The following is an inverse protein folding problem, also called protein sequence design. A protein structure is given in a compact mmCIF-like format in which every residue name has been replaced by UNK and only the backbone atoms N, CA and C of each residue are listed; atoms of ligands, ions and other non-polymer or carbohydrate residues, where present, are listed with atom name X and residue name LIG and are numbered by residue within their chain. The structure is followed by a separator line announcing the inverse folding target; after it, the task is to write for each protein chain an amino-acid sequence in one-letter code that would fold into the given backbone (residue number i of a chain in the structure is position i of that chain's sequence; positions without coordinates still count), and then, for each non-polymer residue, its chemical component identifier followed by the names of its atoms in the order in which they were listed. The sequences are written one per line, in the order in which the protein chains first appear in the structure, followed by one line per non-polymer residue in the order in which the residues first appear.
data_IF_486597365500
#
_entry.id   IF_486597365500
#
_cell.length_a   1.000
_cell.length_b   1.000
_cell.length_c   1.000
_cell.angle_alpha   90.00
_cell.angle_beta   90.00
_cell.angle_gamma   90.00
#
_symmetry.space_group_name_H-M   'P 1'
#
loop_
_entity.id
_entity.type
_entity.pdbx_description
1 polymer ?
#
# COMPACT_ATOMS: atom_id res chain seq x y z
N UNK A 1 -6.00 12.95 -43.66
CA UNK A 1 -6.07 13.34 -42.01
C UNK A 1 -5.71 12.90 -41.35
N UNK A 2 -4.43 13.19 -41.47
CA UNK A 2 -3.26 12.91 -39.70
C UNK A 2 -2.90 14.35 -39.31
N UNK A 3 -3.76 15.69 -39.86
CA UNK A 3 -3.04 17.17 -39.32
C UNK A 3 -4.54 17.35 -38.27
N UNK A 4 -5.43 16.56 -38.70
CA UNK A 4 -6.94 16.71 -37.67
C UNK A 4 -6.72 16.17 -36.24
N UNK A 5 -5.08 15.22 -36.05
CA UNK A 5 -4.78 15.02 -34.51
C UNK A 5 -3.97 15.58 -33.39
N UNK A 6 -3.49 16.60 -34.42
CA UNK A 6 -2.75 17.14 -33.59
C UNK A 6 -2.49 18.52 -32.97
N UNK A 7 -4.14 18.93 -32.76
CA UNK A 7 -4.44 19.97 -31.89
C UNK A 7 -5.42 19.44 -30.85
N UNK A 8 -5.29 18.55 -30.13
CA UNK A 8 -6.43 17.94 -28.90
C UNK A 8 -4.81 17.26 -27.70
N UNK A 9 -4.66 18.21 -27.25
CA UNK A 9 -3.64 18.61 -26.33
C UNK A 9 -4.82 18.06 -25.04
N UNK A 10 -4.54 16.76 -24.54
CA UNK A 10 -4.78 15.63 -23.87
C UNK A 10 -5.24 14.00 -24.85
N UNK A 11 -4.73 13.29 -23.39
CA UNK A 11 -4.73 11.90 -24.05
C UNK A 11 -6.56 11.33 -24.30
N UNK A 12 -6.91 11.09 -25.36
CA UNK A 12 -8.42 11.10 -25.32
C UNK A 12 -8.16 9.31 -25.78
N UNK A 13 -8.86 8.64 -24.86
CA UNK A 13 -9.18 7.69 -25.46
C UNK A 13 -10.61 7.33 -26.10
N UNK A 14 -9.70 7.35 -27.41
CA UNK A 14 -10.70 6.77 -28.68
C UNK A 14 -10.98 5.68 -28.98
N UNK A 15 -12.64 5.19 -28.24
CA UNK A 15 -13.16 3.89 -28.19
C UNK A 15 -13.98 3.60 -29.38
N UNK A 16 -13.69 2.44 -30.02
CA UNK A 16 -14.73 1.87 -31.33
C UNK A 16 -15.51 0.83 -30.89
N UNK A 17 -16.28 0.83 -31.27
CA UNK A 17 -17.21 -0.49 -30.73
C UNK A 17 -18.04 -1.01 -32.11
N UNK A 18 -17.84 -2.56 -32.62
CA UNK A 18 -18.31 -3.06 -33.63
C UNK A 18 -18.90 -3.12 -33.31
N UNK A 19 -20.54 -2.86 -34.36
CA UNK A 19 -22.23 -3.35 -34.90
C UNK A 19 -22.18 -3.72 -36.47
N UNK A 20 -22.67 -4.99 -36.55
CA UNK A 20 -23.02 -5.58 -37.60
C UNK A 20 -21.59 -6.22 -38.64
N UNK A 21 -20.92 -6.41 -38.19
CA UNK A 21 -19.77 -7.35 -38.60
C UNK A 21 -18.47 -6.26 -39.33
N UNK A 22 -18.01 -5.52 -38.95
CA UNK A 22 -17.41 -4.32 -39.26
C UNK A 22 -16.72 -4.24 -37.83
N UNK A 23 -15.18 -4.11 -37.86
CA UNK A 23 -14.09 -4.56 -37.05
C UNK A 23 -14.03 -3.02 -36.25
N UNK A 24 -14.18 -3.24 -35.38
CA UNK A 24 -13.75 -2.07 -34.30
C UNK A 24 -12.31 -1.85 -33.64
N UNK A 25 -11.79 -1.22 -33.67
CA UNK A 25 -10.27 -0.59 -33.26
C UNK A 25 -9.80 0.38 -32.29
N UNK A 26 -9.92 0.18 -31.21
CA UNK A 26 -9.32 1.02 -30.21
C UNK A 26 -7.69 1.41 -30.67
N UNK A 27 -8.22 2.65 -31.20
CA UNK A 27 -6.20 3.20 -31.62
C UNK A 27 -6.19 4.61 -29.82
N UNK A 28 -5.42 4.14 -29.51
CA UNK A 28 -4.67 5.41 -28.19
C UNK A 28 -3.78 5.55 -28.90
N UNK A 29 -3.63 7.36 -28.37
CA UNK A 29 -2.01 7.95 -29.10
C UNK A 29 -1.86 8.44 -27.78
N UNK A 30 -0.58 8.45 -27.64
CA UNK A 30 -0.02 9.09 -26.25
C UNK A 30 1.83 9.49 -27.05
N UNK A 31 1.95 10.30 -26.09
CA UNK A 31 3.26 11.09 -25.91
C UNK A 31 4.52 9.81 -25.93
N UNK A 32 5.42 9.73 -26.78
CA UNK A 32 6.46 8.35 -26.86
C UNK A 32 7.17 8.77 -25.71
N UNK A 33 7.64 9.63 -25.06
CA UNK A 33 8.33 10.41 -23.56
C UNK A 33 7.61 9.72 -22.63
N UNK A 34 6.27 9.07 -22.74
CA UNK A 34 5.56 8.65 -21.43
C UNK A 34 5.19 7.52 -21.51
N UNK A 35 5.08 6.87 -20.39
CA UNK A 35 4.82 5.08 -19.87
C UNK A 35 2.85 5.17 -21.07
N UNK A 36 3.26 4.00 -21.92
CA UNK A 36 2.32 3.28 -22.45
C UNK A 36 1.21 3.32 -21.60
N UNK A 37 -0.27 3.87 -21.95
CA UNK A 37 -1.51 3.51 -21.35
C UNK A 37 -1.92 2.79 -21.09
N UNK A 38 -1.66 1.67 -20.48
CA UNK A 38 -2.27 -0.37 -20.80
C UNK A 38 -3.77 0.08 -19.87
N UNK A 39 -4.20 -1.07 -20.24
CA UNK A 39 -5.39 -1.17 -19.36
C UNK A 39 -5.83 -1.54 -18.28
N UNK A 40 -4.79 -1.95 -17.56
CA UNK A 40 -4.10 -2.23 -16.17
C UNK A 40 -3.79 -0.93 -15.65
N UNK A 41 -3.20 0.32 -16.01
CA UNK A 41 -2.96 1.37 -15.59
C UNK A 41 -4.18 2.08 -14.85
N UNK A 42 -5.33 2.26 -16.57
CA UNK A 42 -6.26 3.41 -16.36
C UNK A 42 -7.19 2.23 -15.37
N UNK A 43 -7.40 0.87 -14.85
CA UNK A 43 -7.98 0.71 -13.75
C UNK A 43 -7.70 0.79 -12.90
N UNK A 44 -6.27 1.25 -12.38
CA UNK A 44 -6.22 1.79 -11.21
C UNK A 44 -6.24 3.50 -11.35
N UNK A 45 -7.58 3.58 -10.65
CA UNK A 45 -7.63 4.79 -10.00
C UNK A 45 -6.17 4.69 -8.17
N UNK A 46 -5.12 4.67 -9.04
CA UNK A 46 -3.43 5.50 -8.15
C UNK A 46 -4.43 6.32 -7.49
N UNK A 47 -5.11 6.78 -6.02
CA UNK A 47 -4.73 7.84 -5.37
C UNK A 47 -3.47 7.83 -4.97
N UNK A 48 -3.18 8.85 -5.13
CA UNK A 48 -1.60 8.82 -4.44
C UNK A 48 -1.65 9.14 -3.32
N UNK A 49 -2.55 9.52 -2.73
CA UNK A 49 -3.46 10.25 -1.46
C UNK A 49 -3.61 8.12 -0.66
N UNK A 50 -4.46 7.62 -1.29
CA UNK A 50 -4.46 5.62 -0.22
C UNK A 50 -3.91 5.85 0.23
N UNK A 51 -2.23 5.69 0.20
CA UNK A 51 -1.07 4.54 0.47
C UNK A 51 -0.47 5.43 1.41
N UNK A 52 -0.91 7.31 1.31
CA UNK A 52 -0.53 8.35 2.60
C UNK A 52 -1.26 7.67 3.99
N UNK A 53 -2.49 7.56 3.26
CA UNK A 53 -3.53 7.57 4.33
C UNK A 53 -3.38 6.13 5.02
N UNK A 54 -2.88 5.18 4.47
CA UNK A 54 -3.05 3.97 5.08
C UNK A 54 -1.83 4.08 5.75
N UNK A 55 -0.71 4.64 5.48
CA UNK A 55 0.28 4.56 6.85
C UNK A 55 0.21 5.08 7.93
N UNK A 56 -0.56 6.78 7.72
CA UNK A 56 -0.98 7.49 9.13
C UNK A 56 -2.12 6.93 9.71
N UNK A 57 -3.13 5.86 9.27
CA UNK A 57 -4.18 5.37 9.93
C UNK A 57 -3.18 3.94 10.51
N UNK A 58 -2.42 3.58 10.32
CA UNK A 58 -2.12 2.40 11.07
C UNK A 58 -1.17 2.84 12.00
N UNK A 59 -0.28 4.03 11.60
CA UNK A 59 0.20 4.96 13.05
C UNK A 59 -0.52 5.22 14.32
N UNK A 60 -1.89 5.73 13.34
CA UNK A 60 -3.04 5.68 14.48
C UNK A 60 -3.46 4.73 15.25
N UNK A 61 -3.65 3.90 14.92
CA UNK A 61 -4.48 2.29 14.82
C UNK A 61 -3.38 1.97 16.21
N UNK A 62 -2.36 1.92 15.99
CA UNK A 62 -0.93 1.56 16.74
C UNK A 62 -0.55 2.49 17.81
N UNK A 63 -0.61 3.50 17.57
CA UNK A 63 -1.06 4.68 19.34
C UNK A 63 -2.01 4.41 19.98
N UNK A 64 -3.22 4.16 19.34
CA UNK A 64 -4.65 4.23 19.57
C UNK A 64 -4.33 3.18 20.86
N UNK A 65 -3.85 2.18 20.22
CA UNK A 65 -4.11 0.36 20.67
C UNK A 65 -3.46 0.55 22.02
N UNK A 66 -2.11 1.27 22.12
CA UNK A 66 -1.05 1.17 22.96
C UNK A 66 -0.76 -0.04 23.09
N UNK A 67 -0.70 -0.86 22.02
CA UNK A 67 0.09 -2.16 22.01
C UNK A 67 0.59 -2.41 20.66
N UNK A 68 1.42 -3.60 21.17
CA UNK A 68 1.56 -4.11 19.35
C UNK A 68 0.63 -4.52 18.81
N UNK A 69 0.51 -4.49 17.58
CA UNK A 69 -0.41 -4.68 16.48
C UNK A 69 -0.16 -6.11 15.68
N UNK A 70 -0.90 -7.10 15.52
CA UNK A 70 -0.61 -8.24 14.35
C UNK A 70 -1.65 -7.62 12.78
N UNK A 71 -0.58 -7.54 11.72
CA UNK A 71 -1.13 -7.55 10.29
C UNK A 71 -2.47 -8.18 10.68
N UNK A 72 -3.05 -9.19 11.16
CA UNK A 72 -4.52 -9.37 10.96
C UNK A 72 -5.54 -8.71 11.91
N UNK A 73 -4.94 -8.69 13.14
CA UNK A 73 -5.44 -6.89 14.12
C UNK A 73 -5.88 -5.72 13.45
N UNK A 74 -5.26 -5.68 12.82
CA UNK A 74 -5.23 -4.28 11.86
C UNK A 74 -5.80 -4.16 10.65
N UNK A 75 -6.04 -5.58 9.79
CA UNK A 75 -6.84 -5.47 9.01
C UNK A 75 -8.39 -5.90 9.10
N UNK A 76 -8.58 -6.42 10.44
CA UNK A 76 -9.32 -6.53 10.96
C UNK A 76 -10.58 -5.47 11.90
N UNK A 77 -8.90 -4.36 11.95
CA UNK A 77 -10.00 -3.13 12.64
C UNK A 77 -9.97 -2.33 11.96
N UNK A 78 -9.57 -2.30 10.13
CA UNK A 78 -9.82 -1.10 9.25
C UNK A 78 -10.85 -1.37 8.61
N UNK A 79 -11.21 -3.01 8.51
CA UNK A 79 -12.86 -3.26 8.23
C UNK A 79 -13.95 -3.08 8.75
N UNK A 80 -13.63 -3.10 10.16
CA UNK A 80 -14.77 -2.46 11.20
C UNK A 80 -14.89 -1.25 11.27
N UNK A 81 -13.97 -0.57 11.08
CA UNK A 81 -13.61 1.21 10.53
C UNK A 81 -14.56 1.33 9.24
N UNK A 82 -14.05 0.58 8.70
CA UNK A 82 -14.77 1.20 6.84
C UNK A 82 -13.61 1.58 6.53
N UNK A 83 -12.33 1.80 6.50
CA UNK A 83 -11.22 2.47 6.51
C UNK A 83 -11.02 2.52 5.00
N UNK A 84 -11.35 1.16 4.31
CA UNK A 84 -11.58 0.84 2.79
C UNK A 84 -10.03 0.19 2.19
N UNK A 85 -9.18 0.22 3.35
CA UNK A 85 -7.92 -0.68 3.17
C UNK A 85 -7.77 -1.72 2.97
N UNK A 86 -7.48 -2.32 1.88
CA UNK A 86 -7.55 -3.51 1.35
C UNK A 86 -6.12 -4.32 2.31
N UNK A 87 -6.06 -5.83 2.14
CA UNK A 87 -4.87 -6.11 3.21
C UNK A 87 -3.42 -6.51 2.20
N UNK A 88 -3.63 -6.32 1.31
CA UNK A 88 -2.27 -5.79 0.30
C UNK A 88 -1.57 -4.30 0.22
N UNK A 89 -3.01 -3.85 0.52
CA UNK A 89 -2.58 -1.96 0.90
C UNK A 89 -1.79 -2.37 2.37
N UNK A 90 -2.21 -2.33 2.85
CA UNK A 90 -1.83 -2.51 4.71
C UNK A 90 -0.47 -3.20 4.60
N UNK A 91 0.12 -4.52 3.80
CA UNK A 91 1.06 -5.43 3.75
C UNK A 91 2.07 -4.55 3.45
N UNK A 92 2.09 -3.52 2.41
CA UNK A 92 2.75 -2.56 2.11
C UNK A 92 3.21 -1.65 2.43
N UNK A 93 2.38 -1.00 2.93
CA UNK A 93 2.67 0.02 3.97
C UNK A 93 3.29 -0.21 5.52
N UNK A 94 2.85 -1.61 6.04
CA UNK A 94 3.96 -2.22 6.78
C UNK A 94 4.92 -1.85 6.49
N UNK A 95 5.35 -2.68 5.25
CA UNK A 95 7.03 -2.95 4.99
C UNK A 95 7.61 -1.34 4.59
N UNK A 96 6.97 -0.45 4.39
CA UNK A 96 7.34 1.02 3.88
C UNK A 96 7.81 1.61 5.52
N UNK A 97 6.81 1.53 6.36
CA UNK A 97 6.47 1.97 8.20
C UNK A 97 8.08 1.22 8.78
N UNK A 98 8.01 -0.09 8.33
CA UNK A 98 9.29 -0.99 8.90
C UNK A 98 10.73 -0.43 8.19
N UNK A 99 11.09 -0.32 6.79
CA UNK A 99 11.49 0.57 5.74
C UNK A 99 12.42 1.66 6.64
N UNK A 100 11.10 2.73 6.75
CA UNK A 100 11.61 4.27 7.06
C UNK A 100 11.90 4.09 8.63
N UNK A 101 11.92 2.73 9.65
CA UNK A 101 12.26 2.76 11.48
C UNK A 101 11.11 3.34 11.93
N UNK A 102 9.84 3.69 11.34
CA UNK A 102 9.12 4.01 11.86
C UNK A 102 8.22 3.23 12.89
N UNK A 103 8.36 1.83 12.18
CA UNK A 103 7.52 0.31 13.14
C UNK A 103 8.61 -0.54 13.54
N UNK A 104 9.00 -1.07 14.26
CA UNK A 104 9.92 -2.38 14.37
C UNK A 104 9.06 -3.75 14.29
N UNK A 105 9.25 -4.32 13.46
CA UNK A 105 8.78 -5.84 13.82
C UNK A 105 9.27 -6.65 14.16
N UNK A 106 9.17 -7.22 16.36
CA UNK A 106 9.69 -7.82 16.33
C UNK A 106 9.67 -9.34 15.51
N UNK A 107 10.55 -10.03 15.55
CA UNK A 107 10.49 -11.18 14.35
C UNK A 107 9.21 -12.62 15.15
N UNK A 108 9.24 -12.09 16.40
CA UNK A 108 8.54 -12.96 17.76
C UNK A 108 7.13 -13.23 17.54
N UNK A 109 6.58 -12.94 16.35
CA UNK A 109 4.66 -12.95 16.35
C UNK A 109 4.69 -12.12 17.08
N UNK A 110 4.46 -11.04 17.60
CA UNK A 110 3.97 -10.15 18.32
C UNK A 110 3.83 -9.18 18.12
N UNK A 111 3.72 -8.81 16.91
CA UNK A 111 3.08 -7.85 16.22
C UNK A 111 3.95 -6.51 15.64
N UNK A 112 3.17 -5.72 14.75
CA UNK A 112 4.43 -4.23 14.80
C UNK A 112 4.05 -3.30 15.94
N UNK A 113 4.92 -2.89 16.33
CA UNK A 113 4.96 -1.74 17.17
C UNK A 113 5.93 -0.20 16.78
N UNK A 114 5.72 0.98 17.64
CA UNK A 114 5.94 2.00 17.52
C UNK A 114 7.41 1.94 17.68
N UNK A 115 8.41 2.24 17.04
CA UNK A 115 9.97 2.08 17.18
C UNK A 115 9.95 3.24 18.93
N UNK A 116 9.50 3.90 18.77
CA UNK A 116 9.75 4.78 20.35
C UNK A 116 9.46 4.04 21.92
N UNK A 117 8.68 2.77 21.21
CA UNK A 117 8.07 2.27 22.48
C UNK A 117 9.52 1.61 23.22
N UNK A 118 9.53 1.34 24.81
CA UNK A 118 10.70 0.80 25.01
C UNK A 118 10.72 -1.04 24.95
N UNK A 119 11.67 -1.20 24.29
CA UNK A 119 12.29 -2.59 23.85
C UNK A 119 11.90 -3.61 25.20
N UNK A 120 10.65 -4.35 25.43
CA UNK A 120 10.57 -4.97 26.07
C UNK A 120 11.85 -5.69 27.22
N UNK A 121 12.08 -5.29 27.85
CA UNK A 121 13.38 -5.46 29.18
C UNK A 121 13.60 -6.93 28.71
N UNK A 122 14.46 -7.57 28.22
CA UNK A 122 14.28 -8.78 28.30
C UNK A 122 15.22 -9.16 29.82
N UNK A 123 14.13 -9.31 30.89
CA UNK A 123 14.38 -9.94 32.23
C UNK A 123 15.36 -10.93 31.83
N UNK A 124 16.32 -10.86 32.64
CA UNK A 124 17.83 -11.13 32.54
C UNK A 124 17.02 -12.63 33.85
N UNK A 125 17.28 -13.51 32.79
CA UNK A 125 17.10 -14.78 32.93
C UNK A 125 17.33 -15.45 33.99
N UNK A 126 16.47 -15.77 35.44
CA UNK A 126 17.27 -16.53 36.82
C UNK A 126 18.38 -17.39 36.55
N UNK A 127 18.75 -17.59 35.75
CA UNK A 127 19.51 -18.77 35.20
C UNK A 127 20.82 -18.56 34.52
N UNK A 128 21.51 -17.42 34.90
CA UNK A 128 23.07 -16.58 35.07
C UNK A 128 23.46 -16.65 36.15
N UNK A 129 23.06 -17.12 36.92
CA UNK A 129 23.71 -17.49 38.28
C UNK A 129 24.41 -19.16 38.83
N UNK A 130 24.39 -19.89 38.14
CA UNK A 130 24.81 -21.15 38.19
C UNK A 130 25.87 -22.31 37.10
N UNK A 131 27.07 -21.41 37.63
CA UNK A 131 27.97 -22.06 37.19
C UNK A 131 29.65 -21.16 37.54
N UNK A 132 30.32 -21.69 38.25
CA UNK A 132 30.82 -22.77 39.08
C UNK A 132 32.34 -22.64 38.58
N UNK A 133 32.94 -22.15 39.33
CA UNK A 133 34.48 -22.70 40.03
C UNK A 133 34.51 -22.02 40.83
#
# INVERSE_FOLDING_TARGET
MLRLLSGLAGALPLRVTDADGKLACLIQVWDATRPMPTASAARRPRSPGQRAGCKGDILAAIRDAGRPLTRKQIVKLFRDERKGHGPGTVAKALADLTKAGELVNPKDKRGYRLAEWPRAERTPSMFEGIRGE
#
